data_IF_718359420280
#
_entry.id   IF_718359420280
#
_cell.length_a   1.000
_cell.length_b   1.000
_cell.length_c   1.000
_cell.angle_alpha   90.00
_cell.angle_beta   90.00
_cell.angle_gamma   90.00
#
_symmetry.space_group_name_H-M   'P 1'
#
loop_
_entity.id
_entity.type
_entity.pdbx_description
1 polymer ?
#
# COMPACT_ATOMS: atom_id res chain seq x y z
N UNK A 1 10.34 20.69 35.26
CA UNK A 1 8.31 20.43 35.96
C UNK A 1 7.51 19.03 36.18
N UNK A 2 8.35 17.91 35.69
CA UNK A 2 7.59 16.87 36.43
C UNK A 2 6.96 16.59 37.99
N UNK A 3 8.31 16.85 38.85
CA UNK A 3 7.87 17.62 40.37
C UNK A 3 6.77 18.33 41.00
N UNK A 4 6.31 19.25 39.73
CA UNK A 4 4.69 19.91 39.70
C UNK A 4 4.00 18.74 39.74
N UNK A 5 4.20 17.80 38.61
CA UNK A 5 3.30 16.91 38.02
C UNK A 5 2.73 15.81 38.97
N UNK A 6 3.54 15.64 40.52
CA UNK A 6 3.78 14.79 41.27
C UNK A 6 4.59 13.42 40.87
N UNK A 7 5.03 13.63 39.48
CA UNK A 7 6.06 12.75 38.88
C UNK A 7 7.59 12.24 40.06
N UNK A 8 7.92 11.43 40.56
CA UNK A 8 9.20 11.62 41.80
C UNK A 8 10.60 11.15 40.18
N UNK A 9 11.79 11.99 40.32
CA UNK A 9 12.53 11.61 39.02
C UNK A 9 13.28 9.84 39.02
N UNK A 10 13.22 9.79 40.48
CA UNK A 10 13.57 8.47 41.01
C UNK A 10 13.05 7.48 40.79
N UNK A 11 11.41 7.38 40.00
CA UNK A 11 10.83 6.56 39.59
C UNK A 11 10.91 6.21 38.32
N UNK A 12 11.47 7.04 37.42
CA UNK A 12 11.54 7.25 36.41
C UNK A 12 12.76 6.73 35.47
N UNK A 13 12.41 5.77 34.15
CA UNK A 13 13.66 4.95 33.71
C UNK A 13 14.38 6.07 32.89
N UNK A 14 13.38 7.27 32.09
CA UNK A 14 13.65 7.89 31.34
C UNK A 14 12.65 9.07 31.09
N UNK A 15 12.66 10.09 30.51
CA UNK A 15 11.94 10.76 30.31
C UNK A 15 12.55 12.31 29.32
N UNK A 16 11.37 12.75 28.05
CA UNK A 16 11.86 13.96 27.18
C UNK A 16 10.87 14.29 27.11
N UNK A 17 10.83 15.78 26.22
CA UNK A 17 9.82 16.35 25.93
C UNK A 17 9.57 16.25 24.15
N UNK A 18 8.71 16.29 23.74
CA UNK A 18 8.82 16.34 22.52
C UNK A 18 7.23 17.56 22.35
N UNK A 19 7.10 17.90 20.45
CA UNK A 19 6.05 18.88 20.07
C UNK A 19 4.83 17.89 19.22
N UNK A 20 3.84 17.95 20.28
CA UNK A 20 2.52 17.23 19.59
C UNK A 20 2.47 17.71 18.45
N UNK A 21 2.59 16.47 16.92
CA UNK A 21 2.15 16.91 16.16
C UNK A 21 0.46 17.34 15.82
N UNK A 22 -0.22 18.05 14.84
CA UNK A 22 -1.68 18.06 14.76
C UNK A 22 -2.28 17.06 14.29
N UNK A 23 -3.12 16.85 13.90
CA UNK A 23 -4.01 15.58 12.96
C UNK A 23 -3.81 16.11 11.47
N UNK A 24 -4.17 17.16 11.40
CA UNK A 24 -3.74 17.77 10.11
C UNK A 24 -2.34 17.81 9.55
N UNK A 25 -1.20 17.89 10.77
CA UNK A 25 0.06 17.66 10.12
C UNK A 25 0.37 15.94 10.24
N UNK A 26 0.17 15.46 10.56
CA UNK A 26 -0.07 13.53 9.91
C UNK A 26 -0.81 12.90 9.09
N UNK A 27 -1.60 13.69 9.14
CA UNK A 27 -2.87 12.81 8.42
C UNK A 27 -3.40 13.77 6.85
N UNK A 28 -3.34 15.38 6.86
CA UNK A 28 -4.27 15.88 6.05
C UNK A 28 -3.95 15.92 4.85
N UNK A 29 -2.65 15.50 4.45
CA UNK A 29 -2.37 15.02 2.94
C UNK A 29 -2.52 13.89 2.21
N UNK A 30 -3.11 12.72 3.06
CA UNK A 30 -3.67 11.73 2.81
C UNK A 30 -4.93 11.40 2.79
N UNK A 31 -5.39 12.10 3.74
CA UNK A 31 -6.74 12.53 3.74
C UNK A 31 -7.27 13.31 2.11
N UNK A 32 -6.40 14.67 2.30
CA UNK A 32 -7.11 15.33 0.62
C UNK A 32 -7.02 14.60 -0.53
N UNK A 33 -5.88 13.85 -0.52
CA UNK A 33 -6.22 12.57 -1.74
C UNK A 33 -7.19 11.66 -1.61
N UNK A 34 -7.26 11.02 -0.69
CA UNK A 34 -8.25 10.26 -0.58
C UNK A 34 -9.69 10.89 -1.09
N UNK A 35 -10.20 12.09 -0.47
CA UNK A 35 -11.38 12.41 -0.36
C UNK A 35 -11.43 13.28 -1.65
N UNK A 36 -10.24 14.08 -1.87
CA UNK A 36 -10.58 14.67 -3.37
C UNK A 36 -10.52 13.09 -4.55
N UNK A 37 -9.92 12.56 -4.25
CA UNK A 37 -10.04 11.21 -5.84
C UNK A 37 -11.28 10.31 -5.40
N UNK A 38 -12.15 10.60 -4.59
CA UNK A 38 -13.75 9.72 -4.00
C UNK A 38 -14.29 10.50 -4.72
N UNK A 39 -13.97 12.35 -4.63
CA UNK A 39 -15.19 13.06 -4.63
C UNK A 39 -15.26 13.09 -6.45
N UNK A 40 -13.80 13.15 -6.75
CA UNK A 40 -13.60 13.09 -8.55
C UNK A 40 -14.31 11.70 -9.06
N UNK A 41 -14.64 10.76 -9.04
CA UNK A 41 -15.15 9.46 -8.64
C UNK A 41 -17.18 9.38 -8.90
N UNK A 42 -17.47 10.69 -7.99
CA UNK A 42 -18.43 10.95 -8.21
C UNK A 42 -19.64 9.70 -7.90
N UNK A 43 -19.40 8.82 -7.10
CA UNK A 43 -19.70 7.53 -6.96
C UNK A 43 -19.97 6.32 -7.87
N UNK A 44 -19.12 6.51 -9.04
CA UNK A 44 -19.20 5.46 -10.31
C UNK A 44 -17.87 4.78 -9.50
N UNK A 45 -17.71 3.68 -10.54
CA UNK A 45 -16.71 2.96 -11.00
C UNK A 45 -15.37 3.12 -10.91
N UNK A 46 -14.15 2.92 -10.67
CA UNK A 46 -13.36 2.97 -10.86
C UNK A 46 -12.81 3.28 -12.40
N UNK A 47 -12.35 3.70 -13.28
CA UNK A 47 -12.35 3.19 -14.72
C UNK A 47 -10.68 1.99 -14.75
N UNK A 48 -11.09 1.11 -15.31
CA UNK A 48 -10.35 -0.30 -15.84
C UNK A 48 -9.90 -0.82 -17.06
N UNK A 49 -9.05 -1.68 -17.18
CA UNK A 49 -8.90 -2.51 -18.14
C UNK A 49 -8.28 -3.43 -17.62
N UNK A 50 -9.43 -5.00 -18.51
CA UNK A 50 -8.71 -6.30 -18.18
C UNK A 50 -8.11 -6.70 -19.39
N UNK A 51 -6.44 -6.95 -19.39
CA UNK A 51 -5.41 -7.29 -20.16
C UNK A 51 -5.04 -8.76 -20.30
N UNK A 52 -5.04 -9.12 -19.68
CA UNK A 52 -5.08 -11.09 -19.72
C UNK A 52 -5.88 -11.81 -18.52
N UNK A 53 -6.54 -12.89 -19.39
CA UNK A 53 -7.26 -13.60 -18.82
C UNK A 53 -6.37 -15.39 -18.55
N UNK A 54 -6.02 -15.96 -17.72
CA UNK A 54 -5.40 -16.57 -17.57
C UNK A 54 -6.46 -18.09 -17.00
N UNK A 55 -6.54 -19.12 -17.76
CA UNK A 55 -7.32 -20.30 -16.90
C UNK A 55 -5.87 -21.26 -16.76
N UNK A 56 -6.61 -21.49 -15.15
CA UNK A 56 -5.58 -22.51 -14.27
C UNK A 56 -4.26 -22.21 -14.57
N UNK A 57 -3.75 -21.12 -13.93
CA UNK A 57 -2.26 -20.93 -14.07
C UNK A 57 -1.58 -20.97 -13.34
N UNK A 58 -1.98 -21.75 -12.14
CA UNK A 58 -1.17 -22.74 -10.77
C UNK A 58 -2.25 -23.37 -10.18
N UNK A 59 -1.65 -24.51 -9.38
CA UNK A 59 -2.51 -25.38 -8.63
C UNK A 59 -3.42 -24.48 -7.91
N UNK A 60 -3.90 -25.02 -7.72
CA UNK A 60 -5.45 -24.36 -6.77
C UNK A 60 -6.02 -22.66 -7.61
N UNK A 61 -5.80 -22.39 -8.45
CA UNK A 61 -6.02 -21.21 -9.32
C UNK A 61 -6.68 -21.76 -10.13
N UNK A 62 -8.57 -21.57 -10.16
CA UNK A 62 -9.32 -21.52 -11.54
C UNK A 62 -8.96 -20.43 -12.49
N UNK A 63 -8.30 -19.34 -12.43
CA UNK A 63 -8.04 -17.89 -12.87
C UNK A 63 -7.61 -16.93 -12.33
N UNK A 64 -6.73 -16.28 -13.77
CA UNK A 64 -5.72 -15.29 -13.16
C UNK A 64 -6.36 -14.61 -13.88
N UNK A 65 -6.92 -12.93 -13.51
CA UNK A 65 -7.02 -11.89 -14.00
C UNK A 65 -6.30 -10.91 -13.82
N UNK A 66 -5.92 -10.08 -14.82
CA UNK A 66 -4.26 -8.96 -14.69
C UNK A 66 -5.39 -8.29 -15.81
N UNK A 67 -4.23 -6.53 -15.06
CA UNK A 67 -4.94 -5.46 -15.52
C UNK A 67 -4.79 -4.11 -15.25
N UNK A 68 -5.43 -3.20 -15.39
CA UNK A 68 -4.94 -2.10 -15.31
C UNK A 68 -6.54 -1.02 -14.83
N UNK A 69 -5.78 -0.07 -13.73
CA UNK A 69 -6.77 0.73 -13.17
C UNK A 69 -6.97 2.10 -13.04
N UNK A 70 -7.33 3.18 -13.03
CA UNK A 70 -7.05 4.14 -13.10
C UNK A 70 -7.28 5.11 -11.62
N UNK A 71 -6.48 5.80 -11.68
CA UNK A 71 -6.07 6.47 -10.36
C UNK A 71 -5.77 8.39 -10.59
N UNK A 72 -6.63 8.89 -9.85
CA UNK A 72 -6.38 10.12 -10.06
C UNK A 72 -4.83 10.44 -9.43
N UNK A 73 -4.28 11.53 -10.57
CA UNK A 73 -2.60 11.86 -10.08
C UNK A 73 -2.09 13.08 -9.47
N UNK A 74 -1.78 13.00 -8.38
CA UNK A 74 -1.19 13.91 -7.94
C UNK A 74 0.65 14.15 -7.97
N UNK A 75 1.18 13.25 -8.83
CA UNK A 75 2.89 13.43 -8.38
C UNK A 75 3.24 13.81 -10.36
N UNK A 76 4.20 14.83 -9.97
CA UNK A 76 5.11 15.06 -11.54
C UNK A 76 5.33 13.62 -11.86
N UNK A 77 6.14 14.32 -13.09
CA UNK A 77 6.34 12.95 -14.10
C UNK A 77 5.60 11.55 -14.12
N UNK A 78 4.33 12.40 -14.20
CA UNK A 78 3.29 11.38 -14.55
C UNK A 78 3.24 9.91 -13.48
N UNK A 79 3.36 10.06 -12.31
CA UNK A 79 3.82 9.61 -11.05
C UNK A 79 4.89 8.37 -11.26
N UNK A 80 5.88 8.35 -12.42
CA UNK A 80 7.53 7.59 -12.00
C UNK A 80 7.97 7.68 -11.08
N UNK A 81 8.95 6.68 -10.99
CA UNK A 81 9.47 6.44 -9.53
C UNK A 81 10.61 7.83 -9.38
N UNK A 82 10.98 8.81 -8.76
CA UNK A 82 11.13 10.36 -8.18
C UNK A 82 10.32 11.00 -8.20
N UNK A 83 9.15 10.87 -9.24
CA UNK A 83 7.91 11.85 -9.14
C UNK A 83 7.61 12.66 -7.39
N UNK A 84 7.10 13.34 -7.80
CA UNK A 84 6.86 13.81 -6.04
C UNK A 84 5.36 14.76 -5.76
N UNK A 85 5.07 15.35 -5.28
CA UNK A 85 3.55 15.71 -5.12
C UNK A 85 3.59 16.88 -5.50
N UNK A 86 2.80 17.69 -6.26
CA UNK A 86 2.50 18.79 -6.71
C UNK A 86 1.50 19.36 -5.74
N UNK A 87 2.41 20.78 -4.94
CA UNK A 87 1.46 21.10 -4.03
C UNK A 87 0.74 21.99 -4.12
N UNK A 88 -0.14 22.43 -3.12
CA UNK A 88 -1.09 23.60 -3.49
C UNK A 88 -0.39 25.08 -2.39
N UNK A 89 -0.84 26.39 -2.47
CA UNK A 89 -0.58 26.87 -1.84
C UNK A 89 -1.06 26.83 0.34
N UNK A 90 -1.75 25.76 0.36
CA UNK A 90 -1.77 24.86 1.54
C UNK A 90 -1.33 23.75 1.84
N UNK A 91 -0.11 23.77 1.22
CA UNK A 91 0.75 22.43 1.74
C UNK A 91 0.29 21.17 0.83
N UNK A 92 -1.00 20.90 0.54
CA UNK A 92 -1.46 19.87 0.53
C UNK A 92 -1.55 19.49 -1.06
N UNK A 93 -1.57 18.03 -1.58
CA UNK A 93 -1.49 17.83 -2.88
C UNK A 93 -2.41 17.97 -3.78
N UNK A 94 -2.11 18.77 -5.07
CA UNK A 94 -2.96 19.11 -6.15
C UNK A 94 -2.81 18.25 -6.73
N UNK A 95 -4.28 18.01 -7.33
CA UNK A 95 -4.81 17.23 -8.89
C UNK A 95 -3.56 17.76 -9.91
N UNK A 96 -3.02 16.98 -10.55
CA UNK A 96 -2.19 16.92 -11.68
C UNK A 96 -3.10 16.10 -12.62
N UNK A 97 -3.41 16.78 -14.31
CA UNK A 97 -3.70 16.71 -15.48
C UNK A 97 -3.35 14.87 -15.75
N UNK A 98 -3.91 14.29 -15.99
CA UNK A 98 -3.81 12.94 -16.62
C UNK A 98 -4.30 12.02 -15.51
N UNK A 99 -3.87 10.75 -15.44
CA UNK A 99 -4.12 9.92 -14.67
C UNK A 99 -2.74 8.64 -14.42
N UNK A 100 -3.26 8.00 -13.18
CA UNK A 100 -1.94 7.32 -12.88
C UNK A 100 -2.89 5.83 -13.31
N UNK A 101 -2.18 5.18 -13.96
CA UNK A 101 -2.54 3.39 -14.42
C UNK A 101 -1.74 2.55 -13.86
N UNK A 102 -2.35 1.96 -12.36
CA UNK A 102 -1.99 0.85 -11.32
C UNK A 102 -2.54 -0.30 -12.58
N UNK A 103 -0.89 -1.26 -12.46
CA UNK A 103 -1.11 -2.42 -12.52
C UNK A 103 -2.42 -3.24 -11.45
N UNK A 104 -3.15 -4.36 -11.62
CA UNK A 104 -3.82 -5.19 -10.63
C UNK A 104 -3.67 -6.62 -11.02
N UNK A 105 -3.35 -7.55 -10.16
CA UNK A 105 -3.91 -9.15 -10.66
C UNK A 105 -4.80 -9.45 -9.42
N UNK A 106 -5.77 -10.76 -10.13
CA UNK A 106 -6.45 -10.88 -9.09
C UNK A 106 -6.62 -12.60 -9.87
N UNK A 107 -6.84 -13.67 -8.12
CA UNK A 107 -6.52 -14.75 -8.48
C UNK A 107 -7.92 -15.38 -8.05
N UNK A 108 -8.67 -16.20 -8.62
CA UNK A 108 -9.85 -16.65 -8.51
C UNK A 108 -9.69 -18.06 -7.85
N UNK A 109 -10.09 -18.59 -7.16
CA UNK A 109 -9.52 -19.60 -6.21
C UNK A 109 -10.10 -20.67 -7.16
N UNK A 110 -9.46 -22.61 -7.54
CA UNK A 110 -10.33 -23.63 -7.79
C UNK A 110 -10.63 -24.52 -6.58
N UNK A 111 -12.22 -24.03 -6.28
CA UNK A 111 -13.11 -24.50 -5.06
C UNK A 111 -14.45 -25.04 -5.96
N UNK A 112 -14.90 -26.22 -5.07
CA UNK A 112 -15.99 -26.96 -5.30
C UNK A 112 -17.46 -26.13 -4.81
N UNK A 113 -16.57 -24.68 -3.94
CA UNK A 113 -17.88 -24.15 -3.48
C UNK A 113 -18.60 -23.57 -4.62
N UNK A 114 -20.07 -23.75 -4.36
CA UNK A 114 -21.00 -23.00 -5.27
C UNK A 114 -21.42 -21.23 -4.36
N UNK A 115 -21.08 -20.60 -3.39
CA UNK A 115 -21.16 -19.83 -2.63
C UNK A 115 -20.18 -18.68 -3.66
N UNK A 116 -20.37 -17.18 -3.50
CA UNK A 116 -19.80 -16.31 -4.38
C UNK A 116 -18.15 -16.56 -3.32
N UNK A 117 -17.35 -15.80 -3.94
CA UNK A 117 -15.74 -15.83 -2.95
C UNK A 117 -15.65 -14.44 -2.85
N UNK A 118 -15.00 -14.56 -0.99
CA UNK A 118 -14.52 -13.19 -0.56
C UNK A 118 -13.94 -12.54 -1.21
N UNK A 119 -14.02 -11.35 -1.19
CA UNK A 119 -12.94 -10.32 -1.52
C UNK A 119 -11.78 -10.17 -0.72
N UNK A 120 -10.43 -9.70 -0.99
CA UNK A 120 -9.24 -10.04 0.02
C UNK A 120 -8.37 -8.89 -1.01
N UNK A 121 -7.73 -7.99 -0.15
CA UNK A 121 -6.92 -7.23 -1.02
C UNK A 121 -5.29 -7.71 -0.31
N UNK A 122 -4.48 -7.55 -1.22
CA UNK A 122 -3.16 -8.54 -1.06
C UNK A 122 -2.33 -7.13 -0.22
N UNK A 123 -1.39 -6.92 0.01
CA UNK A 123 -0.40 -5.94 0.52
C UNK A 123 1.37 -6.81 0.16
N UNK A 124 1.83 -6.55 -0.72
CA UNK A 124 3.45 -7.49 -0.90
C UNK A 124 4.80 -6.54 0.31
N UNK A 125 5.95 -7.46 0.31
CA UNK A 125 6.31 -7.38 0.98
C UNK A 125 7.27 -6.13 0.45
N UNK A 126 9.05 -6.04 1.20
CA UNK A 126 9.65 -5.08 0.92
C UNK A 126 10.03 -4.82 -0.46
N UNK A 127 10.01 -3.92 -1.05
CA UNK A 127 10.17 -4.19 -2.51
C UNK A 127 10.23 -4.72 -3.24
N UNK A 128 8.59 -5.52 -3.24
CA UNK A 128 8.56 -6.77 -3.93
C UNK A 128 7.38 -6.26 -5.14
N UNK A 129 6.62 -6.94 -5.54
CA UNK A 129 5.30 -6.25 -6.40
C UNK A 129 3.98 -7.16 -6.33
N UNK A 130 2.71 -7.15 -6.76
CA UNK A 130 1.66 -7.70 -6.80
C UNK A 130 1.74 -9.07 -7.02
N UNK A 131 2.59 -9.64 -7.55
CA UNK A 131 3.07 -11.22 -8.32
C UNK A 131 3.22 -11.69 -6.91
N UNK A 132 3.50 -11.50 -5.37
CA UNK A 132 3.86 -11.79 -4.64
C UNK A 132 2.00 -12.90 -3.70
N UNK A 133 1.24 -12.42 -3.94
CA UNK A 133 0.09 -12.84 -3.80
C UNK A 133 -0.48 -13.76 -4.18
N UNK A 134 -0.26 -14.68 -5.31
CA UNK A 134 0.21 -15.81 -6.32
C UNK A 134 1.19 -17.10 -5.18
N UNK A 135 1.67 -16.67 -3.80
CA UNK A 135 2.20 -17.41 -3.15
C UNK A 135 1.43 -18.88 -2.83
N UNK A 136 2.30 -19.79 -2.58
CA UNK A 136 1.74 -21.25 -1.53
C UNK A 136 0.71 -20.66 -0.81
N UNK A 137 1.00 -19.68 0.40
CA UNK A 137 -0.05 -19.56 1.51
C UNK A 137 -1.44 -18.95 0.94
N UNK A 138 -1.00 -17.78 0.14
CA UNK A 138 -2.24 -17.46 0.30
C UNK A 138 -3.21 -18.15 -1.04
N UNK A 139 -2.84 -19.19 -2.13
CA UNK A 139 -3.12 -20.07 -2.91
C UNK A 139 -4.22 -21.09 -2.05
N UNK A 140 -3.63 -21.21 -0.78
CA UNK A 140 -4.13 -22.68 -0.17
C UNK A 140 -5.28 -21.54 1.01
N UNK A 141 -5.16 -20.15 1.63
CA UNK A 141 -6.05 -19.80 1.88
C UNK A 141 -7.25 -19.69 1.16
N UNK A 142 -6.56 -19.08 -0.43
CA UNK A 142 -7.85 -18.87 -1.25
C UNK A 142 -9.09 -20.10 -1.43
N UNK A 143 -8.27 -21.54 -1.75
CA UNK A 143 -8.83 -22.71 -1.67
C UNK A 143 -9.80 -22.83 -0.83
N UNK A 144 -9.08 -23.19 0.81
CA UNK A 144 -9.28 -23.01 1.92
C UNK A 144 -10.97 -22.59 2.37
N UNK A 145 -10.74 -21.14 1.49
CA UNK A 145 -11.77 -20.17 2.44
C UNK A 145 -12.56 -19.88 1.35
N UNK A 146 -12.78 -20.28 0.30
CA UNK A 146 -13.13 -19.59 -1.19
C UNK A 146 -13.00 -17.63 -1.16
N UNK A 147 -11.32 -17.47 -0.80
CA UNK A 147 -11.04 -16.21 -1.30
C UNK A 147 -10.88 -16.08 -2.67
N UNK A 148 -10.95 -14.81 -2.89
CA UNK A 148 -10.58 -13.80 -4.21
C UNK A 148 -9.48 -12.99 -4.06
N UNK A 149 -8.29 -13.13 -3.71
CA UNK A 149 -7.08 -12.32 -4.13
C UNK A 149 -7.01 -11.44 -5.02
N UNK A 150 -7.02 -10.23 -5.01
CA UNK A 150 -6.48 -9.10 -5.70
C UNK A 150 -5.08 -8.44 -4.93
N UNK A 151 -4.54 -7.54 -5.96
CA UNK A 151 -3.60 -7.20 -5.59
C UNK A 151 -3.14 -5.73 -6.41
N UNK A 152 -2.42 -4.73 -5.71
CA UNK A 152 -1.67 -3.82 -7.05
C UNK A 152 -0.24 -3.52 -5.87
N UNK A 153 0.51 -2.86 -6.72
CA UNK A 153 1.92 -2.50 -6.46
C UNK A 153 1.66 -1.39 -4.99
N UNK A 154 2.67 -1.38 -3.78
CA UNK A 154 3.19 -0.48 -2.88
C UNK A 154 3.99 0.81 -4.07
N UNK A 155 3.11 1.15 -5.11
CA UNK A 155 4.14 2.04 -5.39
C UNK A 155 4.65 3.39 -4.73
N UNK A 156 6.00 3.67 -5.12
CA UNK A 156 6.93 4.02 -3.83
C UNK A 156 7.93 2.96 -3.02
N UNK A 157 7.62 2.05 -3.28
CA UNK A 157 8.07 0.84 -2.50
C UNK A 157 8.04 -0.72 -3.15
N UNK A 158 7.51 -0.57 -4.39
CA UNK A 158 7.51 -1.72 -5.54
C UNK A 158 9.27 -1.74 -5.81
N UNK A 159 9.04 -2.91 -6.45
CA UNK A 159 10.19 -3.51 -7.20
C UNK A 159 10.93 -2.37 -8.45
N UNK A 160 10.01 -1.39 -8.83
CA UNK A 160 10.18 -0.90 -9.88
C UNK A 160 10.49 0.49 -9.66
N UNK A 161 10.51 0.59 -7.80
CA UNK A 161 10.94 1.86 -6.98
C UNK A 161 12.69 1.27 -6.30
N UNK A 162 13.26 0.48 -6.60
CA UNK A 162 14.08 -0.10 -6.02
C UNK A 162 15.65 1.26 -6.80
N UNK A 163 15.58 1.27 -8.14
CA UNK A 163 16.49 2.35 -8.44
C UNK A 163 15.99 3.76 -7.52
N UNK A 164 15.04 4.43 -7.25
CA UNK A 164 14.72 5.63 -6.80
C UNK A 164 15.15 5.68 -5.17
N UNK A 165 15.08 3.96 -4.86
CA UNK A 165 15.32 4.13 -3.00
C UNK A 165 16.96 3.85 -2.87
N UNK A 166 17.57 3.24 -4.26
CA UNK A 166 18.71 3.03 -3.83
C UNK A 166 19.69 4.95 -3.55
N UNK A 167 19.04 5.62 -4.84
CA UNK A 167 19.53 6.72 -5.23
C UNK A 167 19.29 7.61 -3.74
N UNK A 168 18.22 7.19 -2.98
CA UNK A 168 17.80 8.49 -2.08
C UNK A 168 18.66 7.97 -0.99
N UNK A 169 18.94 6.18 -0.78
CA UNK A 169 19.44 6.11 0.38
C UNK A 169 20.93 6.47 0.28
N UNK A 170 21.42 6.88 -1.02
CA UNK A 170 22.85 7.92 -0.97
C UNK A 170 22.54 9.14 -0.59
N UNK A 171 21.62 9.76 -0.23
CA UNK A 171 20.92 11.22 -0.47
C UNK A 171 19.73 11.52 -0.07
N UNK A 172 19.71 11.16 1.32
CA UNK A 172 18.43 11.47 1.98
C UNK A 172 17.53 12.96 1.77
N UNK A 173 18.08 13.70 1.26
CA UNK A 173 17.52 15.14 1.14
C UNK A 173 16.54 14.63 -0.05
N UNK A 174 16.67 13.63 -0.83
CA UNK A 174 15.67 13.31 -1.36
C UNK A 174 13.98 12.38 -1.22
N UNK A 175 13.89 12.04 0.08
CA UNK A 175 13.27 11.24 0.48
C UNK A 175 11.80 11.42 0.42
N UNK A 176 11.79 12.55 -0.23
CA UNK A 176 9.50 13.38 -0.15
C UNK A 176 9.90 12.23 -1.67
N UNK A 177 10.61 12.18 -2.84
CA UNK A 177 9.99 11.25 -3.88
C UNK A 177 9.29 9.96 -3.46
N UNK A 178 10.24 8.92 -2.55
CA UNK A 178 9.52 7.91 -1.68
C UNK A 178 8.14 7.88 -1.27
N UNK A 179 8.00 8.75 -0.22
CA UNK A 179 7.37 9.42 1.17
C UNK A 179 6.10 9.63 -0.17
N UNK A 180 5.97 10.42 -1.11
CA UNK A 180 4.78 11.19 -1.84
C UNK A 180 4.33 10.00 -2.79
N UNK A 181 5.28 9.25 -3.69
CA UNK A 181 4.53 8.06 -4.19
C UNK A 181 4.43 6.93 -3.63
N UNK A 182 4.93 6.91 -1.84
CA UNK A 182 4.06 5.76 -1.60
C UNK A 182 2.39 6.27 -1.11
N UNK A 183 2.33 6.95 -1.04
CA UNK A 183 1.13 7.91 -0.62
C UNK A 183 0.16 7.94 -2.09
N UNK A 184 0.31 8.00 -3.39
CA UNK A 184 0.07 7.77 -4.18
C UNK A 184 -0.39 6.13 -4.50
N UNK A 185 0.85 5.43 -3.37
CA UNK A 185 0.10 4.34 -3.89
C UNK A 185 -0.99 3.48 -3.04
N UNK A 186 -0.93 4.14 -1.93
CA UNK A 186 -2.16 3.67 -0.59
C UNK A 186 -3.26 4.50 -1.48
N UNK A 187 -3.34 5.49 -2.26
CA UNK A 187 -4.27 5.74 -3.36
C UNK A 187 -4.90 4.94 -4.07
N UNK A 188 -4.13 4.31 -4.69
CA UNK A 188 -4.24 3.08 -5.71
C UNK A 188 -4.94 1.82 -4.75
N UNK A 189 -4.19 1.46 -3.51
CA UNK A 189 -5.07 0.14 -2.97
C UNK A 189 -6.53 0.94 -2.46
N UNK A 190 -6.93 2.01 -1.95
CA UNK A 190 -8.17 2.79 -1.74
C UNK A 190 -8.65 2.29 -3.20
N UNK A 191 -8.56 3.08 -4.22
CA UNK A 191 -9.89 2.89 -5.54
C UNK A 191 -9.56 1.13 -6.08
N UNK A 192 -8.52 0.54 -6.00
CA UNK A 192 -9.16 -1.00 -6.29
C UNK A 192 -10.00 -1.76 -5.29
N UNK A 193 -9.73 -1.17 -3.78
CA UNK A 193 -10.90 -1.49 -3.28
C UNK A 193 -12.21 -0.90 -3.35
N UNK A 194 -12.21 0.14 -3.76
CA UNK A 194 -13.86 1.01 -4.31
C UNK A 194 -13.83 -0.02 -5.54
N UNK A 195 -13.13 -0.42 -6.41
CA UNK A 195 -13.54 -1.05 -7.47
C UNK A 195 -13.74 -2.79 -7.66
N UNK A 196 -13.44 -3.03 -6.72
CA UNK A 196 -13.70 -4.32 -5.81
C UNK A 196 -15.34 -4.76 -5.10
N UNK A 197 -15.45 -3.75 -4.46
CA UNK A 197 -16.80 -3.64 -3.84
C UNK A 197 -17.92 -2.59 -4.50
N UNK A 198 -17.53 -2.24 -5.55
CA UNK A 198 -18.78 -1.22 -6.58
C UNK A 198 -19.43 -2.51 -7.81
N UNK A 199 -20.47 -1.93 -7.83
CA UNK A 199 -21.70 -3.01 -8.47
C UNK A 199 -21.50 -2.83 -10.04
N UNK A 200 -20.89 -2.16 -10.33
CA UNK A 200 -20.43 -1.50 -11.65
C UNK A 200 -18.65 -1.90 -12.40
N UNK A 201 -18.38 -2.93 -10.98
CA UNK A 201 -16.56 -2.84 -10.82
C UNK A 201 -16.82 -4.49 -11.04
N UNK A 202 -15.53 -4.86 -10.56
CA UNK A 202 -15.33 -6.64 -10.96
C UNK A 202 -16.64 -7.59 -11.08
N UNK A 203 -17.44 -7.42 -9.93
CA UNK A 203 -18.70 -8.30 -10.07
C UNK A 203 -19.55 -7.92 -11.50
N UNK A 204 -19.12 -7.04 -11.95
CA UNK A 204 -20.01 -6.77 -13.67
C UNK A 204 -19.55 -7.32 -14.62
N UNK A 205 -18.50 -7.73 -14.26
CA UNK A 205 -17.38 -7.62 -15.56
C UNK A 205 -17.14 -9.34 -15.96
N UNK A 206 -17.61 -9.52 -17.41
CA UNK A 206 -17.17 -11.41 -17.25
C UNK A 206 -16.27 -12.20 -16.77
N UNK A 207 -15.38 -11.68 -16.71
CA UNK A 207 -13.89 -12.07 -16.61
C UNK A 207 -14.13 -12.16 -14.93
N UNK A 208 -14.40 -12.12 -14.24
CA UNK A 208 -15.44 -12.48 -12.72
C UNK A 208 -16.30 -13.38 -12.64
N UNK A 209 -17.08 -13.73 -14.06
CA UNK A 209 -17.84 -14.86 -13.95
C UNK A 209 -17.50 -16.67 -14.40
N UNK A 210 -18.34 -17.56 -14.00
CA UNK A 210 -18.40 -18.95 -14.48
C UNK A 210 -19.38 -18.97 -15.41
N UNK A 211 -19.70 -19.42 -16.01
CA UNK A 211 -21.02 -20.04 -16.66
C UNK A 211 -21.99 -18.79 -16.61
N UNK A 212 -21.66 -17.32 -16.90
CA UNK A 212 -22.30 -16.76 -16.87
C UNK A 212 -22.52 -16.01 -15.33
N UNK A 213 -22.42 -16.50 -14.53
CA UNK A 213 -22.76 -16.27 -13.18
C UNK A 213 -21.44 -15.32 -12.09
N UNK A 214 -21.23 -14.12 -11.62
CA UNK A 214 -20.33 -13.47 -10.93
C UNK A 214 -20.35 -14.29 -9.88
N UNK A 215 -19.14 -14.74 -9.56
CA UNK A 215 -18.42 -16.05 -8.75
C UNK A 215 -18.08 -14.79 -7.39
N UNK A 216 -17.85 -13.52 -7.50
CA UNK A 216 -17.38 -12.92 -6.41
C UNK A 216 -18.63 -12.21 -5.16
N UNK A 217 -18.62 -12.09 -4.50
CA UNK A 217 -18.94 -11.49 -3.21
C UNK A 217 -18.59 -9.89 -3.26
N UNK A 218 -18.93 -9.22 -3.81
CA UNK A 218 -19.08 -7.47 -3.50
C UNK A 218 -19.66 -6.78 -2.42
N UNK A 219 -20.07 -6.97 -1.98
CA UNK A 219 -20.59 -6.99 -0.44
C UNK A 219 -19.49 -6.26 0.87
N UNK A 220 -18.21 -7.02 0.93
CA UNK A 220 -16.92 -7.00 1.58
C UNK A 220 -15.99 -6.81 0.71
N UNK A 221 -15.21 -6.39 1.19
CA UNK A 221 -13.31 -6.45 0.79
C UNK A 221 -12.32 -6.45 2.15
N UNK A 222 -11.81 -7.42 2.54
CA UNK A 222 -10.88 -7.77 3.20
C UNK A 222 -9.40 -7.48 3.15
N UNK A 223 -8.33 -6.98 3.80
CA UNK A 223 -7.26 -6.79 3.52
C UNK A 223 -6.20 -7.71 4.14
N UNK A 224 -5.10 -8.32 3.33
CA UNK A 224 -4.01 -9.01 4.15
C UNK A 224 -2.21 -8.55 3.43
N UNK A 225 -1.87 -8.09 4.62
CA UNK A 225 -0.62 -7.54 4.56
C UNK A 225 0.44 -8.60 5.09
N UNK A 226 1.67 -8.90 4.46
CA UNK A 226 2.84 -9.43 4.96
C UNK A 226 4.30 -8.61 5.28
N UNK A 227 4.85 -8.47 6.33
CA UNK A 227 6.08 -7.59 6.72
C UNK A 227 5.73 -6.18 6.09
N UNK A 228 6.23 -5.20 4.29
CA UNK A 228 5.98 -4.08 4.73
C UNK A 228 4.41 -3.92 4.40
N UNK A 229 3.53 -5.08 3.30
CA UNK A 229 2.33 -4.75 3.25
C UNK A 229 1.46 -4.84 4.58
N UNK A 230 2.02 -5.39 6.01
CA UNK A 230 1.78 -5.28 7.25
C UNK A 230 1.27 -3.04 7.63
N UNK A 231 2.70 -3.34 7.57
CA UNK A 231 3.48 -2.00 7.89
C UNK A 231 2.40 -0.85 6.86
N UNK A 232 2.54 -0.73 6.02
CA UNK A 232 1.68 -0.17 5.22
C UNK A 232 -0.05 -0.47 5.13
N UNK A 233 0.12 -1.58 5.38
CA UNK A 233 -1.50 -1.60 5.65
C UNK A 233 -2.21 -1.58 6.72
N UNK A 234 -1.31 -1.01 7.40
CA UNK A 234 -2.15 -0.21 8.73
C UNK A 234 -2.34 1.13 8.67
N UNK A 235 -1.76 2.06 7.57
CA UNK A 235 -1.73 3.33 7.23
C UNK A 235 -3.24 2.98 6.27
N UNK A 236 -3.09 2.02 5.27
CA UNK A 236 -4.39 1.94 4.65
C UNK A 236 -5.39 1.53 5.08
N UNK A 237 -6.03 0.85 6.23
CA UNK A 237 -6.67 0.86 7.18
C UNK A 237 -7.26 1.74 7.69
N UNK A 238 -6.55 2.43 8.05
CA UNK A 238 -6.64 3.40 8.60
C UNK A 238 -7.52 4.70 8.21
N UNK A 239 -7.24 4.64 6.88
CA UNK A 239 -7.95 5.52 5.64
C UNK A 239 -8.92 5.31 4.99
N UNK A 240 -8.68 3.72 4.88
CA UNK A 240 -9.53 3.25 3.69
C UNK A 240 -11.28 3.66 4.39
N UNK A 241 -12.44 3.64 3.24
CA UNK A 241 -13.80 3.78 3.69
C UNK A 241 -13.95 2.20 3.15
N UNK A 242 -13.62 1.53 2.10
CA UNK A 242 -14.10 0.23 2.08
C UNK A 242 -13.63 -0.52 2.59
N UNK A 243 -12.19 -0.74 3.11
CA UNK A 243 -11.80 -2.18 3.84
C UNK A 243 -12.16 -1.56 4.97
N UNK A 244 -12.87 -2.74 6.14
CA UNK A 244 -12.70 -2.38 7.19
C UNK A 244 -12.25 -3.50 8.54
N UNK A 245 -11.51 -4.12 7.78
CA UNK A 245 -10.85 -5.14 8.87
C UNK A 245 -9.88 -6.05 7.68
N UNK A 246 -8.51 -6.47 8.40
CA UNK A 246 -7.62 -7.15 7.56
C UNK A 246 -6.64 -7.65 8.80
N UNK A 247 -5.71 -8.70 8.26
CA UNK A 247 -4.66 -9.06 9.12
C UNK A 247 -3.06 -8.14 8.49
N UNK A 248 -2.56 -7.89 9.39
CA UNK A 248 -1.21 -7.72 9.64
C UNK A 248 0.18 -8.18 10.06
N UNK A 249 0.06 -9.25 9.15
CA UNK A 249 0.87 -10.08 9.63
C UNK A 249 2.35 -9.76 9.38
N UNK A 250 3.18 -9.78 10.82
CA UNK A 250 4.99 -9.26 10.76
C UNK A 250 4.74 -7.33 10.96
N UNK A 251 3.71 -6.56 11.23
CA UNK A 251 3.50 -5.71 10.96
C UNK A 251 4.53 -5.17 12.00
N UNK A 252 5.30 -3.49 12.31
CA UNK A 252 6.14 -2.64 12.73
C UNK A 252 6.13 -1.61 12.21
N UNK A 253 6.62 -0.59 13.74
CA UNK A 253 6.69 0.78 13.27
C UNK A 253 7.91 0.97 14.70
N UNK A 254 8.73 1.74 14.31
CA UNK A 254 9.14 3.24 13.23
C UNK A 254 9.54 2.17 12.03
N UNK A 255 9.19 2.32 10.70
CA UNK A 255 9.80 2.18 9.98
C UNK A 255 10.68 2.82 9.43
N UNK A 256 11.79 3.38 9.56
CA UNK A 256 13.13 3.73 9.27
C UNK A 256 13.59 3.80 10.50
N UNK A 257 13.12 3.14 11.65
CA UNK A 257 14.31 2.82 12.79
C UNK A 257 13.88 0.98 12.69
N UNK A 258 13.24 0.40 12.04
CA UNK A 258 13.10 -0.61 11.55
C UNK A 258 14.03 -1.70 10.65
N UNK A 259 14.16 -0.61 10.12
CA UNK A 259 14.59 -1.12 8.73
C UNK A 259 16.29 -1.57 9.19
N UNK A 260 16.99 -0.31 9.89
CA UNK A 260 18.49 -0.01 10.53
C UNK A 260 18.33 -2.05 11.29
N UNK A 261 17.30 -2.54 11.68
CA UNK A 261 17.48 -3.98 12.10
C UNK A 261 17.01 -4.71 11.51
N UNK A 262 16.75 -4.47 10.15
CA UNK A 262 15.95 -5.70 9.26
C UNK A 262 17.11 -6.35 8.60
N UNK A 263 17.39 -7.76 8.21
CA UNK A 263 18.29 -8.82 7.41
C UNK A 263 17.93 -8.45 6.34
N UNK A 264 16.50 -8.44 5.89
CA UNK A 264 15.87 -8.00 4.75
C UNK A 264 16.27 -6.71 3.94
N UNK A 265 17.02 -5.66 5.05
CA UNK A 265 17.38 -4.04 4.56
C UNK A 265 18.79 -4.30 4.34
N UNK A 266 19.88 -5.51 5.05
CA UNK A 266 21.05 -5.79 4.89
C UNK A 266 21.66 -5.13 3.78
N UNK A 267 21.61 -5.90 2.62
CA UNK A 267 22.20 -5.27 1.21
C UNK A 267 21.64 -3.57 1.07
N UNK A 268 21.05 -2.87 1.27
CA UNK A 268 20.63 -1.32 1.30
C UNK A 268 21.95 -0.97 2.26
N UNK A 269 21.38 -1.34 3.35
CA UNK A 269 22.21 -0.88 4.78
C UNK A 269 23.44 -0.67 4.24
N UNK A 270 24.39 -1.75 3.89
CA UNK A 270 25.77 -2.05 3.62
C UNK A 270 26.37 -1.80 2.26
N UNK A 271 25.51 -1.96 1.56
CA UNK A 271 26.05 -1.44 0.14
C UNK A 271 25.89 0.21 -0.36
N UNK A 272 24.73 0.41 0.15
CA UNK A 272 24.51 1.99 0.07
C UNK A 272 24.30 3.23 1.29
N UNK A 273 23.70 2.48 1.89
CA UNK A 273 23.65 3.98 3.74
C UNK A 273 24.71 4.18 3.57
N UNK A 274 25.42 3.07 4.59
CA UNK A 274 26.86 2.94 5.40
C UNK A 274 28.10 3.65 4.49
N UNK A 275 27.66 3.28 3.16
CA UNK A 275 29.20 4.54 2.49
C UNK A 275 28.63 5.81 2.43
N UNK A 276 27.63 5.82 2.26
CA UNK A 276 26.60 7.24 2.35
C UNK A 276 26.82 7.94 3.82
N UNK A 277 27.01 7.67 4.41
CA UNK A 277 26.56 7.81 5.77
C UNK A 277 27.86 7.03 6.76
N UNK A 278 28.88 7.16 6.85
CA UNK A 278 29.84 6.29 7.95
C UNK A 278 29.26 6.40 9.31
N UNK A 279 29.36 7.48 9.71
CA UNK A 279 28.82 7.41 10.89
C UNK A 279 27.53 7.04 11.53
N UNK A 280 27.13 6.22 12.68
CA UNK A 280 26.19 5.50 13.01
C UNK A 280 24.88 6.69 13.35
N UNK A 281 25.65 7.87 13.87
CA UNK A 281 24.83 9.01 14.48
C UNK A 281 24.01 9.89 13.21
N UNK A 282 24.48 9.45 12.08
CA UNK A 282 24.04 10.61 10.92
C UNK A 282 23.06 9.46 10.19
N UNK A 283 23.33 8.13 10.35
CA UNK A 283 22.34 7.25 9.66
C UNK A 283 21.25 7.34 10.59
N UNK A 284 21.07 7.17 11.73
CA UNK A 284 20.20 6.76 12.86
C UNK A 284 19.29 8.41 12.87
N UNK A 285 20.09 9.73 12.93
CA UNK A 285 19.17 11.40 12.70
C UNK A 285 18.39 11.10 10.92
N UNK A 286 19.26 10.74 10.09
CA UNK A 286 18.52 10.84 9.17
C UNK A 286 17.44 10.15 8.73
N UNK A 287 17.73 8.37 9.33
CA UNK A 287 16.70 7.11 9.41
C UNK A 287 15.04 7.61 10.55
N UNK A 288 15.27 8.73 11.66
CA UNK A 288 14.36 9.06 12.22
C UNK A 288 13.53 10.44 11.80
N UNK A 289 14.47 11.41 10.70
CA UNK A 289 13.99 12.34 10.10
C UNK A 289 12.89 12.07 9.01
N UNK A 290 12.54 10.72 8.03
CA UNK A 290 12.55 10.45 7.26
C UNK A 290 10.78 9.59 7.94
#
# INVERSE_FOLDING_TARGET
>A
DLGRAGVERAALHSAWDFTVASTESLTGRMLALRDGAFAELDGKAPAYRITTVIEAPDDGIRRRIEGTFDVPLYLTDGGRPGGRFVLGDDGRPTRVDGTFTAAFRCDLPATDSTAPARLALYGHGLLGDLGEMSGSLTRRMAQDHNIVYCATNWYGMAEEDIPNAARVLADLSGFDSIADRLQQGILGFLVLGRLMVHDQGFVADPAFAVDGRPVIDNSRVYYDGNSQGAILGGAFLAVSQDVTRGVLAEAGMNYGLLLDRSVDFDEYLNGVLKPAYPARIDRLIGMAAV
#
